data_IF_375076568094
#
_entry.id   IF_375076568094
#
_cell.length_a   1.000
_cell.length_b   1.000
_cell.length_c   1.000
_cell.angle_alpha   90.00
_cell.angle_beta   90.00
_cell.angle_gamma   90.00
#
_symmetry.space_group_name_H-M   'P 1'
#
loop_
_entity.id
_entity.type
_entity.pdbx_description
1 polymer ?
#
# COMPACT_ATOMS: atom_id res chain seq x y z
N UNK A 1 4.21 -1.42 -16.93
CA UNK A 1 3.64 -2.83 -16.42
C UNK A 1 2.97 -2.43 -15.57
N UNK A 2 1.85 -3.44 -15.06
CA UNK A 2 0.54 -3.59 -13.89
C UNK A 2 1.38 -2.94 -12.71
N UNK A 3 0.88 -1.96 -11.62
CA UNK A 3 1.11 -2.16 -10.43
C UNK A 3 0.68 -3.42 -9.60
N UNK A 4 2.21 -3.24 -8.73
CA UNK A 4 2.24 -4.59 -8.22
C UNK A 4 1.73 -3.93 -6.27
N UNK A 5 0.43 -4.79 -5.82
CA UNK A 5 0.25 -5.07 -4.42
C UNK A 5 1.33 -5.53 -3.51
N UNK A 6 2.22 -4.71 -3.07
CA UNK A 6 3.20 -5.16 -1.54
C UNK A 6 2.51 -4.89 -0.48
N UNK A 7 2.86 -5.82 0.26
CA UNK A 7 2.76 -5.63 1.78
C UNK A 7 4.07 -5.74 2.86
N UNK A 8 4.57 -4.62 3.15
CA UNK A 8 5.41 -4.76 4.12
C UNK A 8 5.61 -5.00 4.71
N UNK A 9 6.31 -6.43 6.07
CA UNK A 9 6.07 -6.92 7.08
C UNK A 9 7.23 -7.25 7.75
N UNK A 10 6.98 -7.50 9.40
CA UNK A 10 8.29 -7.94 9.55
C UNK A 10 7.88 -8.58 11.21
N UNK A 11 8.09 -9.59 11.32
CA UNK A 11 7.71 -9.95 12.43
C UNK A 11 6.27 -10.34 12.92
N UNK A 12 5.34 -10.14 11.72
CA UNK A 12 4.04 -10.50 12.09
C UNK A 12 3.16 -11.69 10.64
N UNK A 13 4.18 -12.86 10.53
CA UNK A 13 3.79 -13.25 9.57
C UNK A 13 2.27 -14.12 9.56
N UNK A 14 1.69 -14.29 10.92
CA UNK A 14 0.39 -15.08 11.33
C UNK A 14 -0.52 -13.53 11.58
N UNK A 15 -0.09 -12.33 11.34
CA UNK A 15 -0.72 -10.87 11.61
C UNK A 15 -1.21 -10.19 10.01
N UNK A 16 -1.09 -10.89 9.13
CA UNK A 16 -1.16 -10.12 8.06
C UNK A 16 -2.36 -9.65 7.08
N UNK A 17 -2.79 -8.75 8.18
CA UNK A 17 -4.63 -8.56 7.91
C UNK A 17 -4.74 -7.88 6.25
N UNK A 18 -4.21 -6.70 5.87
CA UNK A 18 -4.04 -6.31 4.40
C UNK A 18 -4.26 -7.34 3.39
N UNK A 19 -3.69 -8.98 3.10
CA UNK A 19 -3.94 -9.59 2.64
C UNK A 19 -4.88 -10.05 2.18
N UNK A 20 -6.24 -9.56 2.73
CA UNK A 20 -7.32 -10.39 3.24
C UNK A 20 -8.25 -8.94 2.16
N UNK A 21 -7.61 -7.77 1.73
CA UNK A 21 -8.35 -6.60 1.16
C UNK A 21 -8.28 -6.75 -0.18
N UNK A 22 -7.25 -7.07 -0.64
CA UNK A 22 -6.92 -7.57 -1.99
C UNK A 22 -6.77 -8.51 -3.14
N UNK A 23 -6.76 -8.79 -3.87
CA UNK A 23 -6.25 -9.82 -5.08
C UNK A 23 -5.02 -9.81 -5.14
N UNK A 24 -4.51 -11.02 -5.29
CA UNK A 24 -2.84 -11.05 -5.38
C UNK A 24 -1.99 -10.68 -5.00
N UNK A 25 -2.26 -10.74 -3.27
CA UNK A 25 -1.01 -9.60 -2.60
C UNK A 25 0.33 -10.23 -2.83
N UNK A 26 1.49 -9.30 -2.81
CA UNK A 26 3.16 -9.69 -2.24
C UNK A 26 3.05 -9.52 -0.93
N UNK A 27 3.74 -10.09 -0.38
CA UNK A 27 4.41 -10.19 0.94
C UNK A 27 5.37 -9.85 0.94
N UNK A 28 6.30 -8.60 1.15
CA UNK A 28 7.70 -8.55 0.91
C UNK A 28 8.27 -8.13 2.46
N UNK A 29 9.67 -9.30 2.79
CA UNK A 29 9.54 -9.25 3.94
C UNK A 29 11.42 -9.95 3.79
N UNK A 30 11.94 -9.74 5.00
CA UNK A 30 13.74 -9.96 5.08
C UNK A 30 14.17 -11.26 4.70
N UNK A 31 15.15 -11.78 4.10
CA UNK A 31 15.60 -13.00 3.28
C UNK A 31 15.13 -14.24 4.46
N UNK A 32 15.72 -13.62 6.17
CA UNK A 32 16.09 -14.83 7.07
C UNK A 32 14.09 -14.80 7.67
N UNK A 33 13.21 -13.97 6.99
CA UNK A 33 11.70 -14.50 7.36
C UNK A 33 11.05 -15.51 6.44
N UNK A 34 11.52 -15.39 5.30
CA UNK A 34 10.96 -15.84 4.18
C UNK A 34 10.04 -17.22 4.58
N UNK A 35 10.86 -18.03 5.16
CA UNK A 35 10.10 -19.66 5.34
C UNK A 35 9.22 -19.58 6.13
N UNK A 36 8.93 -18.82 7.36
CA UNK A 36 8.16 -18.54 8.26
C UNK A 36 6.56 -17.72 7.64
N UNK A 37 6.76 -16.70 6.62
CA UNK A 37 5.88 -16.29 5.93
C UNK A 37 4.89 -17.37 4.77
N UNK A 38 6.20 -18.28 4.43
CA UNK A 38 5.28 -19.14 3.40
C UNK A 38 4.79 -19.78 4.02
N UNK A 39 4.89 -20.82 5.41
CA UNK A 39 4.45 -21.23 5.90
C UNK A 39 2.85 -20.57 6.48
N UNK A 40 2.64 -19.54 6.88
CA UNK A 40 1.47 -18.80 7.36
C UNK A 40 0.70 -18.30 6.46
N UNK A 41 1.35 -17.96 5.30
CA UNK A 41 0.36 -17.13 3.90
C UNK A 41 0.86 -18.06 2.53
N UNK A 42 0.53 -19.22 2.41
CA UNK A 42 0.80 -20.17 1.32
C UNK A 42 -0.13 -19.56 0.00
N UNK A 43 -1.06 -18.90 -0.17
CA UNK A 43 -1.87 -18.08 -0.95
C UNK A 43 -1.47 -16.89 -1.53
N UNK A 44 -0.27 -16.54 -0.89
CA UNK A 44 0.41 -15.53 -1.12
C UNK A 44 1.98 -15.42 -1.53
N UNK A 45 2.11 -14.60 -2.48
CA UNK A 45 3.93 -14.26 -3.16
C UNK A 45 4.57 -14.02 -1.99
N UNK A 46 6.06 -14.42 -2.01
CA UNK A 46 6.65 -13.98 -1.17
C UNK A 46 7.49 -13.28 -1.57
N UNK A 47 8.25 -12.34 -1.94
CA UNK A 47 9.63 -11.78 -2.59
C UNK A 47 9.61 -10.89 -1.27
N UNK A 48 11.46 -11.41 -0.90
CA UNK A 48 12.67 -11.27 0.10
C UNK A 48 13.35 -10.09 -0.59
N UNK A 49 13.67 -9.19 0.56
CA UNK A 49 14.89 -8.09 0.48
C UNK A 49 15.84 -8.60 1.45
N UNK A 50 17.57 -8.15 1.40
CA UNK A 50 18.22 -8.19 1.64
C UNK A 50 18.18 -8.20 3.34
N UNK A 51 18.99 -9.02 3.99
CA UNK A 51 18.50 -8.75 5.66
C UNK A 51 19.19 -6.81 6.29
N UNK A 52 20.13 -6.83 5.33
CA UNK A 52 20.55 -5.22 6.45
C UNK A 52 19.97 -4.12 5.89
N UNK A 53 18.71 -4.53 4.81
CA UNK A 53 17.57 -3.33 5.03
C UNK A 53 16.72 -3.15 6.42
N UNK A 54 17.59 -2.54 7.23
CA UNK A 54 17.11 -2.59 8.46
C UNK A 54 16.46 -0.99 8.43
N UNK A 55 14.74 -1.17 8.99
CA UNK A 55 13.86 -0.41 9.18
C UNK A 55 13.18 -0.03 8.05
N UNK A 56 12.18 0.95 7.86
CA UNK A 56 11.04 0.67 7.55
C UNK A 56 11.72 1.89 5.79
N UNK A 57 12.25 2.59 6.18
CA UNK A 57 12.30 3.85 5.20
C UNK A 57 13.52 2.96 4.10
N UNK A 58 14.72 2.03 4.50
CA UNK A 58 15.05 1.74 3.15
C UNK A 58 14.26 0.62 2.66
N UNK A 59 13.83 0.01 3.37
CA UNK A 59 12.70 -1.52 2.91
C UNK A 59 12.17 -0.81 1.75
N UNK A 60 11.22 0.77 2.02
CA UNK A 60 10.74 1.07 0.94
C UNK A 60 10.81 2.00 -0.26
N UNK A 61 12.13 2.45 -0.15
CA UNK A 61 12.84 2.24 -1.34
C UNK A 61 13.60 1.58 -1.74
N UNK A 62 13.23 0.25 -1.29
CA UNK A 62 14.12 -0.92 -2.69
C UNK A 62 12.86 -1.47 -2.80
N UNK A 63 11.52 -1.44 -2.47
CA UNK A 63 10.34 -1.89 -2.89
C UNK A 63 10.25 -1.23 -4.21
N UNK A 64 10.45 0.37 -4.21
CA UNK A 64 9.80 1.03 -4.83
C UNK A 64 10.67 0.71 -6.16
N UNK A 65 12.15 0.63 -5.69
CA UNK A 65 13.40 0.66 -7.09
C UNK A 65 13.16 -0.95 -7.43
N UNK A 66 12.50 -2.28 -6.99
CA UNK A 66 12.03 -3.49 -7.55
C UNK A 66 11.05 -3.80 -8.42
N UNK A 67 10.16 -2.88 -7.92
CA UNK A 67 8.67 -3.07 -8.20
C UNK A 67 8.81 -1.92 -9.81
N UNK A 68 9.30 -1.10 -9.80
CA UNK A 68 9.26 -0.16 -10.66
C UNK A 68 7.35 0.96 -10.46
N UNK A 69 6.51 -0.12 -10.19
CA UNK A 69 5.06 0.45 -10.10
C UNK A 69 4.37 -0.17 -8.99
N UNK A 70 4.11 0.22 -8.00
CA UNK A 70 4.33 -0.36 -6.62
C UNK A 70 2.99 0.46 -5.54
N UNK A 71 1.88 -0.34 -5.08
CA UNK A 71 0.94 0.10 -4.35
C UNK A 71 1.12 -0.73 -2.80
N UNK A 72 2.04 0.38 -1.84
CA UNK A 72 2.31 -0.46 -0.66
C UNK A 72 1.02 -0.22 0.30
N UNK A 73 0.58 -1.72 1.24
CA UNK A 73 0.11 -1.67 2.12
C UNK A 73 0.30 -1.79 3.53
N UNK A 74 0.21 -1.20 4.24
CA UNK A 74 0.69 -1.65 5.94
C UNK A 74 0.16 -3.01 5.91
N UNK A 75 0.84 -4.10 6.47
CA UNK A 75 0.28 -5.67 6.79
C UNK A 75 -0.78 -5.19 7.93
N UNK A 76 -0.79 -4.15 8.89
CA UNK A 76 -2.28 -4.35 10.01
C UNK A 76 -2.92 -3.14 9.51
N UNK A 77 -3.50 -3.21 7.84
CA UNK A 77 -4.45 -2.38 7.00
C UNK A 77 -5.48 -3.49 7.40
N UNK A 78 -6.68 -3.20 8.47
CA UNK A 78 -7.44 -4.12 8.34
C UNK A 78 -8.99 -3.95 7.62
N UNK A 79 -9.34 -2.51 7.04
CA UNK A 79 -10.42 -2.41 5.80
C UNK A 79 -10.55 -0.92 5.06
N UNK A 80 -11.00 -1.52 3.91
CA UNK A 80 -11.09 -0.34 3.57
C UNK A 80 -12.31 0.12 3.40
N UNK A 81 -12.97 1.48 3.27
CA UNK A 81 -13.87 2.29 3.61
C UNK A 81 -14.33 3.40 2.45
N UNK A 82 -15.55 2.99 2.12
CA UNK A 82 -16.06 4.01 1.19
C UNK A 82 -16.87 4.95 2.19
N UNK A 83 -16.32 6.42 1.75
CA UNK A 83 -17.15 8.01 2.85
C UNK A 83 -18.50 8.22 2.54
N UNK A 84 -18.77 7.72 1.63
CA UNK A 84 -20.17 7.83 1.39
C UNK A 84 -20.89 6.33 1.11
N UNK A 85 -21.71 5.84 1.77
CA UNK A 85 -21.67 4.68 1.44
C UNK A 85 -23.53 4.98 1.49
N UNK A 86 -24.59 4.62 0.52
CA UNK A 86 -25.86 5.04 0.44
C UNK A 86 -26.37 4.91 1.83
N UNK A 87 -27.64 4.87 2.19
CA UNK A 87 -28.25 5.11 3.08
C UNK A 87 -28.83 3.20 3.39
N UNK A 88 -28.47 2.78 4.47
CA UNK A 88 -28.22 1.02 4.75
C UNK A 88 -27.30 0.60 4.07
N UNK A 89 -26.37 0.79 3.54
CA UNK A 89 -24.80 0.41 2.57
C UNK A 89 -24.20 -0.15 3.85
N UNK A 90 -23.10 -1.03 3.71
CA UNK A 90 -22.14 -0.96 5.36
C UNK A 90 -20.87 0.00 4.52
N UNK A 91 -20.21 0.74 5.08
CA UNK A 91 -19.27 1.49 4.42
C UNK A 91 -17.94 0.78 4.26
N UNK A 92 -18.26 -0.15 5.24
CA UNK A 92 -16.74 -1.26 4.73
C UNK A 92 -16.90 -1.86 3.32
N UNK A 93 -15.85 -1.64 2.57
CA UNK A 93 -15.68 -2.59 0.92
C UNK A 93 -15.14 -3.91 1.73
N UNK A 94 -15.49 -4.52 0.80
CA UNK A 94 -15.34 -6.14 1.47
C UNK A 94 -15.10 -7.25 0.62
N UNK A 95 -15.43 -6.77 -0.78
CA UNK A 95 -15.32 -7.09 -2.24
C UNK A 95 -13.89 -6.94 -2.45
N UNK A 96 -12.81 -8.00 -2.77
CA UNK A 96 -11.31 -7.75 -3.25
C UNK A 96 -11.13 -6.99 -4.34
N UNK A 97 -12.46 -7.58 -5.39
CA UNK A 97 -12.34 -6.88 -6.81
C UNK A 97 -12.45 -5.52 -6.60
N UNK A 98 -13.25 -5.57 -6.22
CA UNK A 98 -13.40 -3.54 -5.98
C UNK A 98 -12.58 -2.93 -5.87
N UNK A 99 -11.56 -3.47 -4.20
CA UNK A 99 -10.58 -2.77 -3.76
C UNK A 99 -9.51 -2.93 -4.56
N UNK A 100 -9.34 -3.98 -5.13
CA UNK A 100 -8.07 -4.22 -5.99
C UNK A 100 -8.32 -3.23 -7.18
N UNK A 101 -9.60 -3.01 -8.45
CA UNK A 101 -9.73 -2.53 -9.13
C UNK A 101 -9.68 -0.53 -8.44
N UNK A 102 -9.54 -0.29 -7.78
CA UNK A 102 -9.94 1.09 -7.11
C UNK A 102 -8.44 1.99 -7.42
N UNK A 103 -7.52 0.59 -6.57
CA UNK A 103 -6.18 0.98 -6.57
C UNK A 103 -5.03 0.77 -7.76
N UNK A 104 -5.97 -0.51 -8.77
CA UNK A 104 -5.21 -0.10 -10.28
C UNK A 104 -6.21 1.19 -10.93
N UNK A 105 -6.99 1.55 -10.89
CA UNK A 105 -7.73 2.57 -11.60
C UNK A 105 -7.27 4.57 -11.18
N UNK A 106 -6.85 3.96 -9.78
CA UNK A 106 -5.95 5.31 -9.13
C UNK A 106 -4.23 5.50 -9.44
N UNK A 107 -3.87 4.13 -9.97
CA UNK A 107 -2.27 4.00 -10.70
C UNK A 107 -2.42 4.68 -12.11
N UNK A 108 -3.51 3.78 -12.83
CA UNK A 108 -3.46 4.61 -14.26
C UNK A 108 -3.73 6.07 -14.86
N UNK A 109 -4.65 6.33 -13.28
CA UNK A 109 -4.76 8.07 -13.50
C UNK A 109 -3.56 8.79 -12.89
N UNK A 110 -3.03 8.41 -12.16
CA UNK A 110 -1.52 8.83 -11.82
C UNK A 110 -0.52 8.96 -12.76
N UNK A 111 -0.43 7.87 -13.30
CA UNK A 111 0.35 7.95 -14.52
C UNK A 111 -0.18 8.85 -15.89
N UNK A 112 -1.98 9.07 -15.73
CA UNK A 112 -1.91 9.90 -17.26
C UNK A 112 -1.78 11.29 -16.72
N UNK A 113 -1.56 11.70 -15.12
CA UNK A 113 -1.44 13.24 -14.92
C UNK A 113 0.45 13.17 -14.52
N UNK A 114 1.03 12.00 -14.82
CA UNK A 114 2.49 12.18 -14.44
C UNK A 114 2.92 12.44 -13.43
N UNK A 115 1.81 11.35 -12.10
CA UNK A 115 2.25 11.82 -10.32
C UNK A 115 3.14 11.05 -10.60
N UNK A 116 3.66 10.72 -9.47
CA UNK A 116 5.19 9.80 -8.67
C UNK A 116 4.50 9.03 -8.06
N UNK A 117 3.45 9.98 -7.02
CA UNK A 117 3.50 9.29 -5.38
C UNK A 117 1.58 9.81 -5.85
N UNK A 118 0.77 8.29 -5.10
CA UNK A 118 -0.42 8.76 -4.86
C UNK A 118 -0.76 7.82 -3.73
N UNK A 119 -1.95 7.68 -3.56
CA UNK A 119 -2.78 7.10 -2.24
C UNK A 119 -3.92 7.59 -1.84
N UNK A 120 -4.86 6.94 -0.78
CA UNK A 120 -6.11 7.35 -0.37
C UNK A 120 -5.48 8.48 0.86
N UNK A 121 -6.69 8.88 1.28
CA UNK A 121 -6.79 9.61 2.59
C UNK A 121 -6.89 8.73 3.54
N UNK A 122 -6.00 8.92 4.68
CA UNK A 122 -6.29 8.01 5.97
C UNK A 122 -7.51 8.41 7.15
N UNK A 123 -7.88 9.48 6.87
CA UNK A 123 -8.86 10.07 7.11
C UNK A 123 -10.38 9.38 7.38
N UNK A 124 -10.96 9.20 8.33
CA UNK A 124 -11.48 8.23 8.48
C UNK A 124 -13.27 9.07 9.00
N UNK A 125 -13.27 10.53 9.28
CA UNK A 125 -14.31 11.06 9.88
C UNK A 125 -14.24 12.05 8.40
N UNK A 126 -16.10 11.67 7.99
CA UNK A 126 -16.78 12.54 7.31
C UNK A 126 -16.82 13.82 7.84
N UNK A 127 -16.91 14.71 9.00
CA UNK A 127 -16.65 15.72 9.10
C UNK A 127 -15.47 16.81 8.58
N UNK A 128 -14.26 15.95 8.39
CA UNK A 128 -12.83 16.17 7.44
C UNK A 128 -12.49 16.20 6.17
N UNK A 129 -13.40 15.72 5.39
CA UNK A 129 -13.57 15.45 4.14
C UNK A 129 -13.92 16.82 3.60
N UNK A 130 -13.20 17.56 2.37
CA UNK A 130 -13.94 18.17 1.40
C UNK A 130 -14.67 17.76 0.45
N UNK A 131 -16.06 17.57 0.39
CA UNK A 131 -16.97 17.85 -0.94
C UNK A 131 -15.90 18.02 -2.26
N UNK A 132 -15.87 19.02 -1.82
CA UNK A 132 -15.20 20.07 -3.25
C UNK A 132 -14.31 19.15 -3.83
N UNK A 133 -13.41 17.83 -3.16
CA UNK A 133 -12.02 17.45 -3.76
C UNK A 133 -12.17 16.21 -3.88
N UNK A 134 -12.76 15.32 -4.87
CA UNK A 134 -12.64 14.17 -4.45
C UNK A 134 -11.01 13.77 -4.84
N UNK A 135 -10.23 14.49 -5.49
CA UNK A 135 -9.08 14.37 -6.35
C UNK A 135 -7.81 15.91 -5.53
N UNK A 136 -6.99 15.34 -4.86
CA UNK A 136 -6.02 16.31 -4.63
C UNK A 136 -4.73 16.32 -4.90
N UNK A 137 -3.89 17.35 -5.03
CA UNK A 137 -2.70 17.37 -5.86
C UNK A 137 -1.83 18.06 -4.98
N UNK A 138 -2.11 18.28 -4.46
CA UNK A 138 -1.21 19.57 -3.21
C UNK A 138 -1.34 18.80 -1.89
N UNK A 139 -2.35 18.02 -1.06
CA UNK A 139 -2.31 17.46 0.12
C UNK A 139 -1.48 16.25 -0.24
N UNK A 140 -0.60 16.17 1.28
CA UNK A 140 0.02 15.56 1.80
C UNK A 140 -0.45 13.95 1.69
N UNK A 141 0.06 12.65 1.38
CA UNK A 141 -0.10 11.57 1.19
C UNK A 141 0.21 10.99 2.54
N UNK A 142 -0.79 10.77 3.64
CA UNK A 142 0.11 10.20 5.02
C UNK A 142 -0.63 8.90 4.85
N UNK A 143 -0.19 7.95 5.81
CA UNK A 143 -1.14 6.89 6.59
C UNK A 143 -0.29 5.46 5.47
N UNK A 144 -1.00 4.46 5.51
CA UNK A 144 -0.67 2.84 5.23
C UNK A 144 -0.96 2.45 4.21
N UNK A 145 -0.98 3.29 3.12
CA UNK A 145 -1.88 2.70 2.10
C UNK A 145 -1.30 3.92 1.06
N UNK A 146 -0.13 3.65 0.13
CA UNK A 146 -0.11 4.57 -0.83
C UNK A 146 0.70 4.01 -2.30
N UNK A 147 0.71 4.45 -3.02
CA UNK A 147 1.47 3.89 -4.80
C UNK A 147 2.65 5.01 -5.03
N UNK A 148 3.67 4.10 -5.42
CA UNK A 148 4.88 4.79 -5.95
C UNK A 148 5.27 4.96 -7.64
N UNK A 149 5.45 5.13 -8.36
CA UNK A 149 5.77 4.89 -9.87
C UNK A 149 7.23 5.83 -9.73
N UNK A 150 7.92 4.24 -9.72
CA UNK A 150 9.18 5.30 -9.45
C UNK A 150 10.06 5.72 -10.86
N UNK A 151 10.79 6.81 -10.31
CA UNK A 151 11.74 7.07 -11.13
C UNK A 151 12.83 7.79 -10.37
N UNK A 152 14.22 8.21 -10.76
CA UNK A 152 15.43 8.08 -10.41
C UNK A 152 15.40 9.68 -8.93
N UNK A 153 14.61 10.11 -9.05
CA UNK A 153 14.08 11.19 -8.45
C UNK A 153 12.88 11.40 -7.08
N UNK A 154 12.97 10.03 -6.87
CA UNK A 154 11.23 9.57 -6.25
C UNK A 154 11.76 8.69 -4.97
N UNK A 155 11.99 9.50 -4.02
CA UNK A 155 12.76 8.55 -2.83
C UNK A 155 12.42 8.73 -1.40
N UNK A 156 12.19 7.83 -0.70
CA UNK A 156 12.26 8.61 0.97
C UNK A 156 13.87 8.75 1.40
N UNK A 157 14.14 10.10 2.02
CA UNK A 157 15.63 9.99 2.70
C UNK A 157 15.65 9.46 4.29
N UNK A 158 16.26 8.23 3.48
CA UNK A 158 16.96 7.29 4.83
C UNK A 158 17.74 8.00 5.80
N UNK A 159 18.08 9.61 5.64
CA UNK A 159 18.72 10.08 7.28
C UNK A 159 17.52 10.26 7.73
N UNK A 160 16.07 10.39 7.29
CA UNK A 160 15.01 10.72 8.63
C UNK A 160 14.66 9.49 9.22
N UNK A 161 15.86 9.72 10.60
CA UNK A 161 15.37 8.10 11.40
C UNK A 161 14.26 8.69 12.25
N UNK A 162 12.62 7.57 11.92
CA UNK A 162 11.82 8.16 12.86
C UNK A 162 12.46 7.91 14.12
N UNK A 163 12.60 8.95 15.08
CA UNK A 163 12.55 8.05 16.59
C UNK A 163 11.37 7.90 17.03
#
# INVERSE_FOLDING_TARGET
MPCKIVIPSHKRHDRVFAKNLVNDPIICVAESQADLYRQFNPDCEIVVHPDDLIGLIPKRNWMAKHFREVFMLDDDVHACKALYADKGEPSRVKDKDKVTHIIMSLHEMAKMMDVHLFGFTSRISPVMYDETGYLSLSKMITGCSYGVIYNKNTWWNEELRLK
#
